data_IF_470946446474
#
_entry.id   IF_470946446474
#
_cell.length_a   1.000
_cell.length_b   1.000
_cell.length_c   1.000
_cell.angle_alpha   90.00
_cell.angle_beta   90.00
_cell.angle_gamma   90.00
#
_symmetry.space_group_name_H-M   'P 1'
#
loop_
_entity.id
_entity.type
_entity.pdbx_description
1 polymer ?
#
# COMPACT_ATOMS: atom_id res chain seq x y z
N UNK A 1 8.51 5.35 -33.65
CA UNK A 1 8.71 4.09 -33.22
C UNK A 1 7.85 4.30 -31.66
N UNK A 2 7.64 3.04 -31.46
CA UNK A 2 6.96 2.78 -29.81
C UNK A 2 8.25 2.44 -29.49
N UNK A 3 8.60 3.25 -28.14
CA UNK A 3 9.85 2.99 -27.25
C UNK A 3 9.43 1.64 -26.52
N UNK A 4 10.41 0.99 -26.39
CA UNK A 4 10.61 -0.35 -25.29
C UNK A 4 10.35 -0.26 -24.09
N UNK A 5 10.30 1.68 -23.56
CA UNK A 5 10.11 1.86 -22.30
C UNK A 5 8.58 2.24 -21.67
N UNK A 6 8.09 2.42 -23.40
CA UNK A 6 6.63 2.37 -22.74
C UNK A 6 5.97 1.34 -22.73
N UNK A 7 6.41 0.05 -23.51
CA UNK A 7 5.81 -1.25 -23.78
C UNK A 7 5.89 -1.71 -22.02
N UNK A 8 7.05 -1.88 -21.55
CA UNK A 8 7.29 -2.15 -19.60
C UNK A 8 6.83 -1.32 -18.98
N UNK A 9 6.42 0.15 -19.20
CA UNK A 9 5.46 1.09 -17.96
C UNK A 9 4.33 -0.05 -18.04
N UNK A 10 3.55 -0.09 -19.43
CA UNK A 10 2.12 -0.57 -19.10
C UNK A 10 2.31 -1.69 -18.84
N UNK A 11 3.02 -2.79 -19.50
CA UNK A 11 2.84 -4.27 -18.40
C UNK A 11 2.96 -4.34 -17.19
N UNK A 12 4.28 -3.32 -16.93
CA UNK A 12 4.17 -3.25 -15.16
C UNK A 12 2.91 -2.35 -14.24
N UNK A 13 2.35 -1.01 -15.10
CA UNK A 13 1.45 -1.13 -15.03
C UNK A 13 -0.12 -1.44 -14.66
N UNK A 14 -0.47 -2.58 -15.60
CA UNK A 14 -1.39 -3.17 -16.31
C UNK A 14 -1.60 -4.45 -14.47
N UNK A 15 0.18 -4.97 -14.90
CA UNK A 15 0.36 -6.45 -13.61
C UNK A 15 -0.08 -5.35 -12.08
N UNK A 16 0.49 -4.19 -11.67
CA UNK A 16 0.62 -3.89 -10.54
C UNK A 16 -1.25 -3.70 -10.20
N UNK A 17 -1.86 -3.22 -11.32
CA UNK A 17 -3.31 -3.00 -11.16
C UNK A 17 -4.16 -4.08 -10.94
N UNK A 18 -3.70 -5.39 -11.59
CA UNK A 18 -4.46 -6.39 -11.63
C UNK A 18 -4.35 -7.11 -9.98
N UNK A 19 -2.70 -6.77 -9.45
CA UNK A 19 -2.72 -7.36 -8.33
C UNK A 19 -3.37 -6.22 -7.30
N UNK A 20 -3.15 -5.14 -7.15
CA UNK A 20 -4.12 -4.17 -6.46
C UNK A 20 -5.80 -4.39 -5.95
N UNK A 21 -6.78 -4.81 -7.98
CA UNK A 21 -7.93 -4.64 -8.00
C UNK A 21 -8.47 -6.81 -7.41
N UNK A 22 -7.48 -7.83 -8.05
CA UNK A 22 -7.38 -8.94 -7.67
C UNK A 22 -6.93 -9.78 -6.37
N UNK A 23 -5.74 -9.13 -5.44
CA UNK A 23 -5.64 -9.58 -4.43
C UNK A 23 -5.93 -8.31 -3.27
N UNK A 24 -4.89 -6.99 -3.28
CA UNK A 24 -4.79 -6.20 -2.10
C UNK A 24 -6.52 -5.99 -1.52
N UNK A 25 -7.38 -5.47 -2.45
CA UNK A 25 -8.17 -5.20 -2.06
C UNK A 25 -9.73 -5.95 -1.00
N UNK A 26 -9.84 -6.94 -1.81
CA UNK A 26 -10.31 -8.08 -1.23
C UNK A 26 -9.82 -8.54 0.02
N UNK A 27 -8.93 -8.95 0.28
CA UNK A 27 -7.63 -9.03 0.85
C UNK A 27 -7.91 -8.09 2.45
N UNK A 28 -8.02 -6.61 2.36
CA UNK A 28 -8.50 -5.57 2.71
C UNK A 28 -9.53 -5.80 3.57
N UNK A 29 -11.05 -6.09 2.78
CA UNK A 29 -12.16 -5.97 3.11
C UNK A 29 -12.31 -7.27 4.00
N UNK A 30 -11.23 -8.40 4.10
CA UNK A 30 -11.52 -9.66 4.61
C UNK A 30 -10.73 -9.09 6.26
N UNK A 31 -9.98 -8.53 6.39
CA UNK A 31 -9.51 -7.90 7.80
C UNK A 31 -10.46 -7.23 8.23
N UNK A 32 -11.54 -6.68 7.77
CA UNK A 32 -12.53 -5.71 8.11
C UNK A 32 -13.68 -6.84 8.49
N UNK A 33 -13.81 -8.08 7.98
CA UNK A 33 -15.35 -8.94 8.55
C UNK A 33 -15.11 -9.60 10.24
N UNK A 34 -13.91 -9.65 11.19
CA UNK A 34 -13.83 -9.77 12.18
C UNK A 34 -14.21 -8.48 13.41
N UNK A 35 -14.27 -7.69 12.55
CA UNK A 35 -14.51 -6.14 13.88
C UNK A 35 -16.26 -5.70 12.98
N UNK A 36 -16.15 -5.43 14.40
CA UNK A 36 -17.83 -4.10 14.90
C UNK A 36 -18.11 -3.55 13.54
N UNK A 37 -19.18 -3.19 13.01
CA UNK A 37 -19.75 -2.29 12.38
C UNK A 37 -19.50 -0.85 12.65
N UNK A 38 -19.66 -0.76 14.02
CA UNK A 38 -19.21 0.75 14.20
C UNK A 38 -17.51 1.25 14.00
N UNK A 39 -16.76 -0.02 14.88
CA UNK A 39 -15.00 0.53 14.76
C UNK A 39 -14.23 0.48 13.39
N UNK A 40 -15.49 -0.74 12.00
CA UNK A 40 -15.21 -0.60 10.90
C UNK A 40 -15.23 0.40 10.13
N UNK A 41 -16.75 1.20 10.09
CA UNK A 41 -17.19 2.53 9.66
C UNK A 41 -15.77 4.00 9.92
N UNK A 42 -16.07 3.91 11.54
CA UNK A 42 -14.68 4.81 11.63
C UNK A 42 -13.19 4.68 11.12
N UNK A 43 -13.20 3.32 11.14
CA UNK A 43 -11.82 2.50 10.53
C UNK A 43 -11.31 2.99 9.35
N UNK A 44 -12.80 2.59 8.39
CA UNK A 44 -12.69 3.15 7.22
C UNK A 44 -12.43 4.38 6.77
N UNK A 45 -13.41 5.15 7.20
CA UNK A 45 -13.60 6.79 6.99
C UNK A 45 -11.84 7.43 7.62
N UNK A 46 -11.45 7.13 8.72
CA UNK A 46 -10.16 7.70 9.19
C UNK A 46 -9.18 7.34 7.92
N UNK A 47 -8.83 6.18 7.49
CA UNK A 47 -8.19 5.53 6.25
C UNK A 47 -8.51 6.27 5.28
N UNK A 48 -9.40 6.91 4.63
CA UNK A 48 -10.13 7.03 3.32
C UNK A 48 -9.69 8.88 3.38
N UNK A 49 -9.62 8.97 4.61
CA UNK A 49 -9.13 11.13 4.51
C UNK A 49 -7.37 11.31 5.31
N UNK A 50 -7.69 10.56 6.23
CA UNK A 50 -6.58 11.26 7.38
C UNK A 50 -5.30 10.60 6.33
N UNK A 51 -5.42 9.01 6.10
CA UNK A 51 -4.31 8.15 5.80
C UNK A 51 -4.23 8.82 4.40
N UNK A 52 -4.92 8.73 3.79
CA UNK A 52 -4.64 8.68 2.39
C UNK A 52 -4.49 10.04 1.76
N UNK A 53 -5.09 10.98 2.52
CA UNK A 53 -4.25 12.07 2.52
C UNK A 53 -3.34 12.73 2.72
N UNK A 54 -3.22 12.46 4.28
CA UNK A 54 -1.78 12.81 4.52
C UNK A 54 -0.68 11.96 3.90
N UNK A 55 -0.47 10.76 3.67
CA UNK A 55 0.03 9.91 2.72
C UNK A 55 0.43 10.89 1.67
N UNK A 56 -0.62 11.08 0.88
CA UNK A 56 -0.16 11.75 -0.50
C UNK A 56 0.69 13.65 -0.36
N UNK A 57 0.51 14.16 0.72
CA UNK A 57 0.90 15.13 0.74
C UNK A 57 2.20 15.05 1.14
N UNK A 58 2.23 14.13 2.43
CA UNK A 58 3.39 13.50 2.84
C UNK A 58 4.59 13.04 2.19
N UNK A 59 3.88 12.35 1.31
CA UNK A 59 5.28 11.94 -0.11
C UNK A 59 5.44 12.86 -0.45
N UNK A 60 4.42 13.74 -1.42
CA UNK A 60 5.27 14.74 -2.03
C UNK A 60 5.80 15.56 -1.53
N UNK A 61 5.95 15.92 0.13
CA UNK A 61 7.14 16.78 0.83
C UNK A 61 8.39 15.61 1.27
N UNK A 62 8.22 14.96 1.46
CA UNK A 62 8.90 14.23 1.66
C UNK A 62 9.80 13.26 0.31
N UNK A 63 9.93 13.34 -0.72
CA UNK A 63 10.62 13.02 -2.55
C UNK A 63 11.07 14.10 -2.73
N UNK A 64 10.22 15.26 -2.58
CA UNK A 64 11.22 16.65 -3.12
C UNK A 64 12.13 17.05 -1.80
N UNK A 65 11.79 16.90 -0.42
CA UNK A 65 13.12 17.80 0.40
C UNK A 65 13.97 16.36 -0.10
N UNK A 66 14.31 14.73 -0.11
CA UNK A 66 15.11 14.24 -0.31
C UNK A 66 15.86 14.60 -1.62
N UNK A 67 15.16 15.09 -2.68
CA UNK A 67 15.84 15.47 -4.06
C UNK A 67 16.10 16.82 -3.73
N UNK A 68 15.79 17.73 -2.99
CA UNK A 68 16.72 18.72 -2.78
C UNK A 68 18.01 18.58 -2.19
N UNK A 69 18.22 18.09 -0.74
CA UNK A 69 19.57 17.15 -0.14
C UNK A 69 20.11 16.04 -1.30
N UNK A 70 19.86 16.14 -2.88
CA UNK A 70 21.08 15.04 -3.46
C UNK A 70 20.25 13.84 -3.49
N UNK A 71 19.19 13.19 -2.96
CA UNK A 71 18.99 12.36 -3.35
C UNK A 71 18.46 11.82 -4.60
N UNK A 72 18.95 11.01 -5.58
CA UNK A 72 18.51 10.30 -7.24
C UNK A 72 17.35 9.87 -7.08
N UNK A 73 16.54 9.40 -8.03
CA UNK A 73 15.64 8.61 -7.96
C UNK A 73 15.87 7.34 -7.59
N UNK A 74 17.31 6.85 -8.09
CA UNK A 74 17.76 5.39 -8.13
C UNK A 74 18.07 5.16 -6.07
N UNK A 75 17.98 6.36 -5.12
CA UNK A 75 18.51 6.12 -3.91
C UNK A 75 17.20 5.85 -3.48
N UNK A 76 16.41 6.67 -3.82
CA UNK A 76 14.74 6.53 -3.37
C UNK A 76 14.07 5.13 -3.80
N UNK A 77 14.41 4.62 -4.91
CA UNK A 77 13.61 3.41 -5.53
C UNK A 77 14.40 1.86 -3.97
N UNK A 78 15.75 2.10 -4.06
CA UNK A 78 16.44 1.34 -3.31
C UNK A 78 15.84 1.52 -2.27
N UNK A 79 15.66 2.34 -1.51
CA UNK A 79 15.19 2.96 -0.16
C UNK A 79 14.02 2.75 0.37
N UNK A 80 12.96 2.37 -1.09
CA UNK A 80 11.44 1.59 -0.85
C UNK A 80 11.78 -0.21 -0.81
N UNK A 81 12.44 -0.73 -1.65
CA UNK A 81 12.63 -2.28 -1.05
C UNK A 81 12.57 -2.83 0.21
N UNK A 82 13.78 -1.89 1.01
CA UNK A 82 13.57 -2.36 2.07
C UNK A 82 12.06 -2.57 3.07
N UNK A 83 11.45 -1.03 2.74
CA UNK A 83 9.94 -0.57 3.04
C UNK A 83 8.88 -1.82 2.90
N UNK A 84 8.90 -2.48 1.04
CA UNK A 84 8.25 -3.48 1.00
C UNK A 84 8.28 -4.93 1.90
N UNK A 85 9.71 -5.04 2.06
CA UNK A 85 9.57 -6.69 3.08
C UNK A 85 8.67 -6.48 4.49
N UNK A 86 9.22 -4.82 5.27
CA UNK A 86 8.34 -4.32 6.17
C UNK A 86 6.64 -4.49 6.22
N UNK A 87 6.06 -4.19 5.12
CA UNK A 87 4.90 -4.38 4.56
C UNK A 87 4.28 -5.48 4.50
N UNK A 88 5.18 -6.34 3.29
CA UNK A 88 4.77 -7.69 3.65
C UNK A 88 5.02 -8.54 5.30
N UNK A 89 5.70 -8.17 5.84
CA UNK A 89 5.89 -8.41 7.28
C UNK A 89 4.65 -8.20 7.85
N UNK A 90 4.20 -6.76 7.92
CA UNK A 90 3.03 -6.49 8.46
C UNK A 90 1.69 -7.02 8.01
N UNK A 91 1.64 -7.15 6.92
CA UNK A 91 0.55 -8.34 5.76
C UNK A 91 0.15 -9.89 6.80
N UNK A 92 1.58 -9.75 6.68
CA UNK A 92 1.62 -11.57 7.74
C UNK A 92 1.15 -11.19 8.85
N UNK A 93 1.38 -10.45 9.55
CA UNK A 93 0.74 -10.30 11.21
C UNK A 93 -0.66 -9.89 11.22
N UNK A 94 -1.33 -9.21 10.22
CA UNK A 94 -2.32 -8.97 10.19
C UNK A 94 -3.24 -9.99 9.93
N UNK A 95 -2.86 -10.61 8.97
CA UNK A 95 -3.51 -11.99 8.10
C UNK A 95 -3.69 -13.27 9.23
N UNK A 96 -2.20 -13.34 10.37
CA UNK A 96 -2.25 -14.30 11.33
C UNK A 96 -3.45 -13.93 12.51
N UNK A 97 -3.47 -12.03 12.72
CA UNK A 97 -4.64 -12.14 13.83
C UNK A 97 -6.24 -11.90 13.31
N UNK A 98 -6.43 -12.02 11.96
CA UNK A 98 -7.47 -11.97 11.17
C UNK A 98 -8.32 -13.44 11.57
N UNK A 99 -7.04 -14.28 11.29
CA UNK A 99 -7.22 -16.12 11.21
C UNK A 99 -7.50 -16.20 13.15
N UNK A 100 -7.19 -15.80 14.04
CA UNK A 100 -7.32 -15.80 15.20
C UNK A 100 -8.59 -15.59 15.89
N UNK A 101 -9.17 -13.92 15.41
CA UNK A 101 -10.36 -13.87 15.67
C UNK A 101 -11.90 -13.67 15.03
N UNK A 102 -11.11 -14.91 14.16
CA UNK A 102 -12.28 -15.50 13.25
C UNK A 102 -12.01 -17.09 13.80
N UNK A 103 -11.33 -17.64 14.12
CA UNK A 103 -11.94 -18.55 14.77
C UNK A 103 -12.55 -18.62 16.49
N UNK A 104 -11.98 -17.62 17.25
CA UNK A 104 -12.82 -17.35 18.33
C UNK A 104 -14.20 -16.57 18.06
N UNK A 105 -14.83 -16.52 16.87
CA UNK A 105 -16.38 -15.74 16.68
C UNK A 105 -17.29 -17.22 16.40
#
# INVERSE_FOLDING_TARGET
AVWPTLVLYVVFSVVRRVGEYALSKPAREVLFTVVNREEKYKAKNFIDTAISRGGDASTAWLVTGLKTLGATTTHIAWALVPMMGLWAWLASVLAREEKRRSAST
#
